data_IF_638430141715
#
_entry.id   IF_638430141715
#
_cell.length_a   1.000
_cell.length_b   1.000
_cell.length_c   1.000
_cell.angle_alpha   90.00
_cell.angle_beta   90.00
_cell.angle_gamma   90.00
#
_symmetry.space_group_name_H-M   'P 1'
#
loop_
_entity.id
_entity.type
_entity.pdbx_description
1 polymer ?
#
# COMPACT_ATOMS: atom_id res chain seq x y z
N UNK A 1 15.73 2.24 11.95
CA UNK A 1 16.42 2.74 10.55
C UNK A 1 17.38 1.54 10.13
N UNK A 2 17.61 1.46 8.91
CA UNK A 2 18.02 0.77 8.42
C UNK A 2 19.27 0.75 7.33
N UNK A 3 20.49 0.29 7.35
CA UNK A 3 21.95 0.28 6.14
C UNK A 3 22.05 -0.89 5.92
N UNK A 4 22.12 -0.81 4.41
CA UNK A 4 23.22 -2.01 4.21
C UNK A 4 23.94 -2.07 3.40
N UNK A 5 25.23 -2.36 3.14
CA UNK A 5 26.52 -2.41 2.76
C UNK A 5 27.10 -3.87 1.70
N UNK A 6 27.09 -3.75 0.62
CA UNK A 6 27.52 -5.13 -0.03
C UNK A 6 28.94 -4.64 -0.14
N UNK A 7 29.85 -5.80 -0.02
CA UNK A 7 31.68 -5.76 -0.17
C UNK A 7 31.33 -7.45 -1.10
N UNK A 8 32.33 -6.83 -2.69
CA UNK A 8 31.95 -7.43 -3.43
C UNK A 8 33.56 -8.24 -3.35
N UNK A 9 34.55 -7.67 -3.05
CA UNK A 9 35.78 -8.83 -2.55
C UNK A 9 35.98 -9.60 -1.37
N UNK A 10 34.88 -9.66 0.02
CA UNK A 10 34.97 -10.22 0.75
C UNK A 10 33.62 -11.56 0.48
N UNK A 11 32.72 -11.04 -0.76
CA UNK A 11 31.36 -11.12 -0.57
C UNK A 11 30.59 -11.24 0.65
N UNK A 12 30.40 -10.57 0.84
CA UNK A 12 29.42 -10.08 2.30
C UNK A 12 28.40 -9.20 1.98
N UNK A 13 27.52 -9.15 3.39
CA UNK A 13 26.62 -8.17 2.76
C UNK A 13 26.35 -7.76 4.63
N UNK A 14 26.52 -6.59 4.68
CA UNK A 14 26.85 -6.10 6.36
C UNK A 14 25.22 -5.67 6.38
N UNK A 15 24.14 -5.80 7.25
CA UNK A 15 23.12 -5.04 7.52
C UNK A 15 22.99 -4.39 9.14
N UNK A 16 22.78 -2.88 8.79
CA UNK A 16 23.10 -2.47 10.77
C UNK A 16 21.30 -1.81 10.55
N UNK A 17 20.79 -2.59 11.76
CA UNK A 17 19.46 -1.82 12.16
C UNK A 17 19.68 -1.43 13.52
N UNK A 18 19.19 0.13 13.40
CA UNK A 18 18.65 1.08 14.45
C UNK A 18 17.55 1.01 15.01
N UNK A 19 17.05 0.68 15.58
CA UNK A 19 15.77 0.60 17.07
C UNK A 19 15.89 2.40 17.27
N UNK A 20 14.64 3.16 17.39
CA UNK A 20 14.15 3.95 18.28
C UNK A 20 12.98 3.96 18.69
N UNK A 21 12.73 4.98 20.01
CA UNK A 21 10.91 4.58 20.38
C UNK A 21 11.23 6.06 20.35
N UNK A 22 9.81 6.66 20.27
CA UNK A 22 9.71 8.43 20.38
C UNK A 22 9.27 8.34 21.96
N UNK A 23 9.27 9.19 22.65
CA UNK A 23 8.49 10.06 23.58
C UNK A 23 6.92 9.79 23.41
N UNK A 24 6.40 9.26 24.84
CA UNK A 24 5.20 9.43 24.73
C UNK A 24 4.75 9.70 25.96
N UNK A 25 2.91 10.18 26.14
CA UNK A 25 2.90 11.17 27.57
C UNK A 25 3.32 9.92 28.99
N UNK A 26 3.83 11.02 29.58
CA UNK A 26 4.85 9.86 31.06
C UNK A 26 5.85 9.22 30.49
N UNK A 27 6.36 8.93 29.49
CA UNK A 27 7.53 8.47 29.12
C UNK A 27 8.69 8.69 28.10
N UNK A 28 9.86 8.85 28.81
CA UNK A 28 10.98 9.40 27.50
C UNK A 28 11.30 8.43 26.93
N UNK A 29 11.95 8.92 25.36
CA UNK A 29 12.08 7.78 24.34
C UNK A 29 13.60 7.89 24.35
N UNK A 30 14.14 6.48 23.04
CA UNK A 30 15.48 6.59 23.25
C UNK A 30 15.63 6.32 21.16
N UNK A 31 17.22 7.26 21.07
CA UNK A 31 17.25 7.07 19.87
C UNK A 31 16.44 8.21 18.56
N UNK A 32 16.05 9.40 19.53
CA UNK A 32 15.97 10.53 19.13
C UNK A 32 17.30 11.51 18.05
N UNK A 33 16.98 10.96 16.50
CA UNK A 33 18.06 11.97 15.55
C UNK A 33 16.48 11.68 14.63
N UNK A 34 16.86 13.25 13.92
CA UNK A 34 16.19 13.32 12.41
C UNK A 34 16.04 12.12 11.61
N UNK A 35 14.74 11.45 12.02
CA UNK A 35 14.35 10.61 10.72
C UNK A 35 14.29 11.21 9.56
N UNK A 36 14.79 11.24 8.16
CA UNK A 36 14.76 11.85 7.11
C UNK A 36 13.36 11.09 6.60
N UNK A 37 12.55 12.10 6.82
CA UNK A 37 11.09 11.66 6.05
C UNK A 37 11.76 12.09 4.28
N UNK A 38 10.69 11.40 3.26
CA UNK A 38 10.82 11.50 2.13
C UNK A 38 9.78 12.30 2.06
N UNK A 39 10.31 13.43 2.13
CA UNK A 39 10.27 15.45 1.46
C UNK A 39 10.46 16.19 2.12
N UNK A 40 11.24 16.10 3.21
CA UNK A 40 11.65 17.59 3.88
C UNK A 40 12.44 18.77 3.21
N UNK A 41 11.81 19.52 2.50
CA UNK A 41 13.07 21.05 2.40
C UNK A 41 12.21 21.61 3.89
N UNK A 42 13.20 21.69 4.70
CA UNK A 42 13.24 22.97 5.45
C UNK A 42 12.61 24.05 5.07
N UNK A 43 11.41 24.78 5.53
CA UNK A 43 11.50 25.90 5.73
C UNK A 43 10.98 26.32 7.32
N UNK A 44 12.57 26.83 7.37
CA UNK A 44 11.83 27.27 8.99
C UNK A 44 12.16 28.85 9.07
N UNK A 45 10.55 28.73 9.86
CA UNK A 45 10.12 29.90 10.58
C UNK A 45 10.52 29.91 11.99
N UNK A 46 11.12 31.11 12.76
CA UNK A 46 10.91 31.00 14.30
C UNK A 46 9.91 30.93 14.58
N UNK A 47 8.93 30.48 15.17
CA UNK A 47 7.91 30.60 16.64
C UNK A 47 8.42 30.67 17.59
N UNK A 48 8.29 31.77 18.15
CA UNK A 48 8.92 32.19 19.55
C UNK A 48 7.37 32.02 20.35
N UNK A 49 7.68 30.80 21.12
CA UNK A 49 6.43 30.44 22.35
C UNK A 49 6.50 31.47 23.30
N UNK A 50 6.24 32.74 23.24
CA UNK A 50 5.70 33.44 24.86
C UNK A 50 4.66 32.50 25.21
N UNK A 51 5.92 31.93 26.68
CA UNK A 51 4.83 31.56 27.78
C UNK A 51 3.97 32.07 27.75
N UNK A 52 2.48 31.86 28.23
CA UNK A 52 1.56 32.36 29.15
C UNK A 52 0.95 31.17 29.94
N UNK A 53 1.67 31.30 30.90
CA UNK A 53 1.16 30.52 32.18
C UNK A 53 -0.16 30.58 32.88
N UNK A 54 -0.96 29.21 32.16
CA UNK A 54 -1.87 28.92 32.90
C UNK A 54 -1.62 28.34 33.94
N UNK A 55 -1.89 28.55 35.15
CA UNK A 55 -1.42 28.62 36.77
C UNK A 55 -2.85 27.56 37.07
N UNK A 56 -2.63 26.09 36.78
CA UNK A 56 -3.84 25.77 37.65
C UNK A 56 -2.74 24.80 38.82
N UNK A 57 -3.34 25.40 39.90
CA UNK A 57 -2.88 25.17 41.25
C UNK A 57 -2.00 23.31 41.33
N UNK A 58 -1.57 22.77 41.40
CA UNK A 58 -1.08 21.53 42.05
C UNK A 58 0.41 21.28 41.95
N UNK A 59 0.69 21.46 43.42
CA UNK A 59 1.85 21.53 44.49
C UNK A 59 2.62 19.99 44.00
N UNK A 60 3.70 19.73 43.22
CA UNK A 60 4.31 18.82 43.35
C UNK A 60 4.37 17.48 43.19
N UNK A 61 5.15 17.26 42.01
CA UNK A 61 6.15 16.01 41.99
C UNK A 61 6.28 15.89 40.38
N UNK A 62 7.75 16.34 40.28
CA UNK A 62 8.50 16.40 39.00
C UNK A 62 8.62 14.68 39.07
N UNK A 63 7.44 14.14 38.31
CA UNK A 63 7.55 12.54 38.38
C UNK A 63 8.46 12.21 37.29
N UNK A 64 9.21 10.70 38.40
CA UNK A 64 10.40 10.07 37.12
C UNK A 64 10.10 9.99 35.97
N UNK A 65 10.16 10.66 34.86
CA UNK A 65 9.84 10.48 33.70
C UNK A 65 10.66 8.53 33.54
N UNK A 66 9.85 7.80 33.12
CA UNK A 66 10.07 6.25 32.81
C UNK A 66 10.89 6.32 31.09
N UNK A 67 12.24 6.22 31.72
CA UNK A 67 12.90 5.88 30.42
C UNK A 67 12.67 4.26 29.62
N UNK A 68 12.66 4.75 28.36
CA UNK A 68 12.07 3.73 27.62
C UNK A 68 13.25 2.90 27.07
N UNK A 69 13.96 1.61 26.61
CA UNK A 69 14.85 0.88 26.28
C UNK A 69 14.38 0.07 25.29
N UNK A 70 15.73 -0.10 24.55
CA UNK A 70 15.51 -1.22 23.33
C UNK A 70 14.63 -2.20 23.94
N UNK A 71 13.57 -2.64 22.77
CA UNK A 71 13.21 -3.78 22.72
C UNK A 71 13.75 -4.86 22.08
N UNK A 72 13.08 -5.76 22.46
CA UNK A 72 13.71 -7.29 21.94
C UNK A 72 12.53 -7.89 20.62
N UNK A 73 13.13 -7.22 19.66
CA UNK A 73 12.21 -6.94 18.33
C UNK A 73 12.80 -8.27 17.24
N UNK A 74 12.43 -9.00 17.03
CA UNK A 74 12.41 -10.73 15.95
C UNK A 74 12.05 -9.88 14.79
N UNK A 75 13.59 -10.09 13.52
CA UNK A 75 13.38 -9.38 12.67
C UNK A 75 13.88 -10.27 11.16
N UNK A 76 12.62 -11.00 10.99
CA UNK A 76 12.65 -11.82 9.74
C UNK A 76 13.21 -11.02 8.30
N UNK A 77 14.12 -11.64 7.74
CA UNK A 77 14.34 -11.02 6.29
C UNK A 77 14.93 -12.42 5.45
N UNK A 78 14.90 -11.70 4.10
CA UNK A 78 15.24 -12.25 2.70
C UNK A 78 16.47 -11.16 2.11
N UNK A 79 17.41 -11.83 1.21
CA UNK A 79 17.97 -11.10 0.53
C UNK A 79 17.89 -11.55 -1.02
N UNK A 80 17.56 -11.31 -1.72
CA UNK A 80 17.16 -11.43 -3.71
C UNK A 80 18.60 -11.14 -4.34
N UNK A 81 18.81 -11.69 -4.87
CA UNK A 81 20.03 -11.35 -5.78
C UNK A 81 19.41 -10.88 -6.76
N UNK A 82 19.72 -9.99 -8.11
CA UNK A 82 19.26 -9.65 -8.95
C UNK A 82 18.58 -10.16 -9.86
N UNK A 83 18.76 -11.73 -10.22
CA UNK A 83 17.82 -12.59 -10.97
C UNK A 83 16.28 -12.34 -10.61
N UNK A 84 16.24 -12.57 -8.86
CA UNK A 84 15.26 -12.61 -8.30
C UNK A 84 14.93 -13.87 -7.41
N UNK A 85 16.07 -14.45 -7.43
CA UNK A 85 16.41 -15.45 -6.34
C UNK A 85 17.13 -15.57 -5.00
N UNK A 86 16.31 -15.98 -4.35
CA UNK A 86 16.75 -15.96 -2.57
C UNK A 86 18.02 -16.45 -2.67
N UNK A 87 19.02 -15.55 -1.85
CA UNK A 87 20.09 -15.73 -1.54
C UNK A 87 20.45 -16.75 -0.25
N UNK A 88 20.84 -17.49 -0.07
CA UNK A 88 21.10 -18.43 1.39
C UNK A 88 21.59 -17.52 2.37
N UNK A 89 20.92 -17.34 3.76
CA UNK A 89 21.36 -16.61 4.70
C UNK A 89 22.30 -17.26 5.67
N UNK A 90 23.64 -17.04 5.18
CA UNK A 90 24.96 -17.25 6.17
C UNK A 90 25.33 -16.40 6.88
N UNK A 91 25.08 -16.16 8.42
CA UNK A 91 25.00 -15.41 9.39
C UNK A 91 26.38 -15.90 10.03
N UNK A 92 27.37 -14.21 9.88
CA UNK A 92 28.67 -14.68 10.48
C UNK A 92 28.91 -15.25 12.34
N UNK A 93 29.55 -16.24 12.38
CA UNK A 93 30.14 -16.54 13.72
C UNK A 93 28.42 -17.37 14.04
N UNK A 94 27.08 -17.75 13.21
CA UNK A 94 25.94 -18.86 13.61
C UNK A 94 26.93 -20.09 13.05
N UNK A 95 26.45 -21.10 13.78
CA UNK A 95 26.54 -22.39 14.21
C UNK A 95 26.10 -23.12 13.50
N UNK A 96 25.08 -22.61 12.33
CA UNK A 96 23.90 -23.41 11.65
C UNK A 96 24.57 -23.93 10.40
N UNK A 97 24.39 -24.83 10.13
CA UNK A 97 24.87 -25.71 8.64
C UNK A 97 23.67 -25.33 8.42
N UNK A 98 22.58 -25.23 8.43
CA UNK A 98 21.69 -24.98 7.38
C UNK A 98 21.56 -23.04 7.43
N UNK A 99 21.37 -22.72 5.61
CA UNK A 99 21.48 -21.46 5.34
C UNK A 99 19.52 -21.23 4.67
N UNK A 100 18.42 -21.14 5.62
CA UNK A 100 17.29 -21.20 5.11
C UNK A 100 17.32 -19.21 4.18
N UNK A 101 16.40 -19.53 3.27
CA UNK A 101 15.99 -18.14 2.59
C UNK A 101 15.76 -17.17 3.48
N UNK A 102 14.99 -17.40 4.49
CA UNK A 102 14.40 -16.73 5.65
C UNK A 102 14.76 -16.54 7.00
N UNK A 103 15.61 -15.52 7.44
CA UNK A 103 16.66 -15.63 8.71
C UNK A 103 15.96 -14.16 9.77
N UNK A 104 15.79 -14.92 10.98
CA UNK A 104 14.77 -14.07 12.20
C UNK A 104 16.30 -13.61 13.02
N UNK A 105 16.32 -12.35 12.70
CA UNK A 105 17.47 -11.49 13.92
C UNK A 105 16.89 -11.24 14.94
N UNK A 106 17.98 -11.49 16.27
CA UNK A 106 17.02 -10.91 17.40
C UNK A 106 17.79 -9.68 17.79
N UNK A 107 16.97 -8.40 17.60
CA UNK A 107 17.90 -7.67 17.74
C UNK A 107 17.57 -7.06 19.13
N UNK A 108 18.19 -6.60 19.86
CA UNK A 108 18.11 -6.52 21.77
C UNK A 108 18.73 -4.99 22.28
N UNK A 109 19.52 -4.60 21.59
CA UNK A 109 20.45 -3.31 21.48
C UNK A 109 19.75 -1.85 20.52
N UNK A 110 20.08 -1.10 20.91
CA UNK A 110 19.74 0.38 20.16
C UNK A 110 20.18 0.23 18.66
N UNK A 111 21.43 -0.15 18.45
CA UNK A 111 22.35 -0.69 17.28
C UNK A 111 22.91 -1.86 17.09
N UNK A 112 22.84 -2.63 16.14
CA UNK A 112 23.64 -3.75 15.58
C UNK A 112 23.52 -3.88 14.71
N UNK A 113 24.81 -4.90 14.11
CA UNK A 113 25.34 -4.94 13.04
C UNK A 113 25.20 -6.71 12.66
N UNK A 114 24.86 -6.93 11.18
CA UNK A 114 24.70 -8.35 11.29
C UNK A 114 25.18 -8.45 9.57
N UNK A 115 26.09 -9.81 9.78
CA UNK A 115 27.38 -9.97 8.14
C UNK A 115 26.45 -11.10 8.04
N UNK A 116 26.25 -11.35 6.64
CA UNK A 116 26.51 -12.77 5.76
C UNK A 116 27.17 -12.68 4.92
N UNK A 117 27.80 -13.90 5.03
CA UNK A 117 28.57 -14.21 3.95
C UNK A 117 28.11 -14.62 3.01
N UNK A 118 28.78 -15.48 2.00
CA UNK A 118 29.03 -15.66 0.67
C UNK A 118 28.00 -15.05 -0.45
N UNK A 119 27.59 -13.83 -0.20
CA UNK A 119 26.95 -13.04 -1.12
C UNK A 119 27.45 -12.68 -2.32
N UNK A 120 27.92 -13.02 -3.16
CA UNK A 120 28.62 -12.67 -4.26
C UNK A 120 28.08 -11.32 -5.11
N UNK A 121 26.83 -11.32 -5.03
CA UNK A 121 26.19 -10.07 -5.67
C UNK A 121 25.99 -9.18 -5.04
N UNK A 122 25.51 -7.59 -5.33
CA UNK A 122 24.73 -6.89 -4.24
C UNK A 122 23.56 -7.52 -4.12
N UNK A 123 22.88 -7.58 -3.23
CA UNK A 123 21.38 -8.58 -2.74
C UNK A 123 20.31 -6.94 -2.64
N UNK A 124 19.10 -7.28 -2.82
CA UNK A 124 18.28 -6.40 -2.47
C UNK A 124 17.35 -7.11 -0.98
N UNK A 125 17.53 -6.69 -0.05
CA UNK A 125 17.17 -6.97 0.92
C UNK A 125 15.52 -6.85 0.94
N UNK A 126 14.86 -8.26 1.67
CA UNK A 126 13.05 -8.46 1.99
C UNK A 126 13.65 -8.30 3.30
N UNK A 127 12.80 -7.16 3.99
CA UNK A 127 12.89 -6.29 5.39
C UNK A 127 11.36 -6.75 6.29
N UNK A 128 11.41 -7.07 7.65
CA UNK A 128 10.67 -7.64 7.98
C UNK A 128 9.59 -8.31 7.40
N UNK A 129 9.95 -9.18 6.98
CA UNK A 129 9.12 -10.41 6.34
C UNK A 129 8.36 -10.88 7.26
N UNK A 130 6.48 -11.04 6.00
CA UNK A 130 5.85 -11.84 7.40
C UNK A 130 5.16 -10.85 8.67
N UNK A 131 5.35 -9.44 8.44
CA UNK A 131 5.75 -8.39 9.72
C UNK A 131 6.11 -9.05 11.35
N UNK A 132 6.69 -9.40 10.98
CA UNK A 132 7.69 -10.29 12.41
C UNK A 132 7.68 -9.24 13.35
N UNK A 133 7.93 -7.97 13.31
CA UNK A 133 7.86 -7.33 14.37
C UNK A 133 6.86 -6.36 13.98
N UNK A 134 6.02 -5.62 15.07
CA UNK A 134 4.68 -3.99 15.24
C UNK A 134 5.68 -2.88 14.74
N UNK A 135 6.69 -2.83 13.74
CA UNK A 135 7.63 -1.32 14.03
C UNK A 135 7.03 -0.86 13.37
N UNK A 136 7.63 0.85 13.00
CA UNK A 136 7.97 1.56 11.82
C UNK A 136 9.39 1.34 11.14
N UNK A 137 9.37 0.91 9.80
CA UNK A 137 10.53 0.20 8.77
C UNK A 137 10.89 1.80 8.33
N UNK A 138 12.03 1.36 8.29
CA UNK A 138 12.85 2.93 8.00
C UNK A 138 13.86 2.28 6.94
N UNK A 139 13.87 2.06 5.82
CA UNK A 139 15.32 1.86 4.93
C UNK A 139 15.24 3.00 3.51
N UNK A 140 15.76 3.24 3.18
CA UNK A 140 16.48 4.07 1.68
C UNK A 140 15.94 3.14 0.50
N UNK A 141 14.95 2.14 0.18
CA UNK A 141 14.63 1.46 -1.02
C UNK A 141 14.82 2.75 -2.34
N UNK A 142 15.41 2.29 -3.21
CA UNK A 142 14.75 2.64 -4.58
C UNK A 142 13.64 2.68 -5.00
N UNK A 143 12.59 2.89 -5.83
CA UNK A 143 11.61 2.83 -7.00
C UNK A 143 12.12 1.44 -7.53
N UNK A 144 13.20 1.33 -8.13
CA UNK A 144 13.24 -0.07 -8.46
C UNK A 144 13.84 -1.21 -8.21
N UNK A 145 13.81 -0.61 -6.51
CA UNK A 145 14.12 -2.16 -5.59
C UNK A 145 12.81 -2.52 -5.24
N UNK A 146 11.37 -1.71 -5.28
CA UNK A 146 10.44 -1.54 -4.56
C UNK A 146 9.09 -2.22 -5.60
N UNK A 147 9.97 -1.79 -6.86
CA UNK A 147 9.38 -2.54 -8.27
C UNK A 147 10.04 -4.24 -8.23
N UNK A 148 11.06 -4.05 -7.87
CA UNK A 148 11.77 -5.24 -8.06
C UNK A 148 10.83 -6.47 -6.92
N UNK A 149 11.10 -5.91 -5.39
CA UNK A 149 10.34 -6.59 -4.78
C UNK A 149 9.15 -7.08 -5.05
N UNK A 150 8.12 -6.27 -5.14
CA UNK A 150 6.69 -6.52 -5.72
C UNK A 150 6.83 -7.29 -7.05
N UNK A 151 7.08 -8.00 -7.28
CA UNK A 151 8.05 -8.82 -8.73
C UNK A 151 7.97 -10.11 -8.64
N UNK A 152 9.54 -9.98 -7.80
CA UNK A 152 9.95 -11.42 -7.30
C UNK A 152 9.84 -11.55 -5.77
N UNK A 153 9.86 -11.24 -4.68
CA UNK A 153 9.67 -11.80 -3.85
C UNK A 153 9.08 -12.50 -3.00
N UNK A 154 9.90 -14.10 -2.25
CA UNK A 154 9.07 -14.90 -2.17
C UNK A 154 7.97 -14.73 -1.11
N UNK A 155 8.84 -13.97 -0.24
CA UNK A 155 7.77 -13.44 0.96
C UNK A 155 6.38 -12.85 0.07
N UNK A 156 5.43 -13.26 0.25
CA UNK A 156 4.15 -13.11 -0.43
C UNK A 156 3.60 -11.20 0.35
N UNK A 157 3.42 -11.15 2.09
CA UNK A 157 3.47 -10.18 2.43
C UNK A 157 4.41 -9.08 1.84
N UNK A 158 5.53 -9.17 2.20
CA UNK A 158 6.56 -8.03 1.31
C UNK A 158 6.67 -8.22 0.11
N UNK A 159 6.00 -8.93 -1.15
CA UNK A 159 5.49 -8.28 -2.42
C UNK A 159 4.63 -7.40 -2.30
N UNK A 160 3.75 -7.77 -2.09
CA UNK A 160 2.29 -7.00 -1.05
C UNK A 160 3.23 -5.23 -0.74
N UNK A 161 3.71 -5.45 0.59
CA UNK A 161 3.79 -4.15 0.88
C UNK A 161 4.74 -3.35 0.08
N UNK A 162 6.25 -3.76 -0.53
CA UNK A 162 6.67 -3.26 -1.73
C UNK A 162 5.81 -2.70 -2.62
N UNK A 163 4.76 -3.40 -3.16
CA UNK A 163 3.99 -2.87 -3.70
C UNK A 163 3.09 -1.14 -3.39
N UNK A 164 2.78 -1.51 -1.97
CA UNK A 164 1.99 -0.57 -1.03
C UNK A 164 3.07 0.81 -1.37
N UNK A 165 4.32 0.64 -0.61
CA UNK A 165 5.36 1.46 -0.81
C UNK A 165 5.57 2.44 -2.11
N UNK A 166 6.05 1.62 -3.42
CA UNK A 166 5.83 1.79 -4.30
C UNK A 166 4.95 2.65 -4.94
N UNK A 167 3.86 2.56 -4.66
CA UNK A 167 2.39 3.37 -4.96
C UNK A 167 2.13 4.80 -4.08
N UNK A 168 2.38 5.01 -2.92
CA UNK A 168 2.60 5.67 -2.13
C UNK A 168 3.43 6.80 -2.62
N UNK A 169 4.50 6.05 -2.36
CA UNK A 169 5.75 6.94 -2.86
C UNK A 169 5.40 8.25 -4.37
N UNK A 170 5.06 7.11 -4.69
CA UNK A 170 4.94 7.75 -6.63
C UNK A 170 3.67 8.79 -6.71
N UNK A 171 2.28 8.33 -5.56
CA UNK A 171 1.26 9.31 -5.78
C UNK A 171 2.08 10.78 -4.63
N UNK A 172 2.71 10.61 -4.11
CA UNK A 172 3.25 11.55 -3.30
C UNK A 172 3.78 12.68 -4.27
N UNK A 173 5.10 11.81 -5.08
CA UNK A 173 5.34 12.60 -6.01
C UNK A 173 4.57 13.00 -6.87
N UNK A 174 3.32 12.76 -7.63
CA UNK A 174 2.75 13.32 -8.10
C UNK A 174 2.28 14.52 -7.80
N UNK A 175 1.90 14.32 -6.49
CA UNK A 175 0.89 15.01 -5.87
C UNK A 175 1.54 16.50 -5.52
N UNK A 176 2.96 16.33 -5.59
CA UNK A 176 3.87 17.49 -5.40
C UNK A 176 3.76 17.69 -6.62
N UNK A 177 4.14 17.15 -7.98
CA UNK A 177 3.88 17.84 -9.30
C UNK A 177 2.99 18.74 -9.34
N UNK A 178 1.76 18.03 -8.88
CA UNK A 178 0.14 19.26 -8.99
C UNK A 178 -0.04 20.43 -8.14
N UNK A 179 0.97 20.11 -7.06
CA UNK A 179 1.22 21.81 -5.88
C UNK A 179 1.85 22.66 -7.00
N UNK A 180 3.14 21.83 -7.45
CA UNK A 180 4.17 22.79 -8.29
C UNK A 180 3.37 23.15 -9.76
N UNK A 181 1.81 22.70 -9.85
CA UNK A 181 1.62 22.87 -11.38
C UNK A 181 2.56 22.24 -12.75
N UNK A 182 3.34 21.28 -12.35
CA UNK A 182 4.33 20.26 -12.71
C UNK A 182 3.21 19.47 -13.95
N UNK A 183 3.42 19.14 -14.76
CA UNK A 183 2.91 17.66 -15.52
C UNK A 183 3.43 16.54 -15.03
N UNK A 184 1.94 15.61 -14.65
CA UNK A 184 2.29 14.48 -14.03
C UNK A 184 2.95 13.26 -15.11
N UNK A 185 3.23 12.11 -14.16
CA UNK A 185 4.31 11.58 -14.92
C UNK A 185 3.52 9.83 -14.60
N UNK A 186 3.97 8.78 -15.23
CA UNK A 186 3.63 7.55 -14.71
C UNK A 186 4.91 6.81 -14.75
N UNK A 187 5.64 7.11 -13.54
CA UNK A 187 6.96 5.97 -13.55
C UNK A 187 6.74 5.07 -14.06
N UNK A 188 8.05 4.42 -14.71
CA UNK A 188 8.08 3.08 -15.73
C UNK A 188 8.29 1.85 -14.71
N UNK A 189 8.85 2.25 -13.58
CA UNK A 189 9.15 1.20 -12.50
C UNK A 189 7.70 0.54 -12.15
N UNK A 190 6.72 1.30 -11.76
CA UNK A 190 4.97 1.00 -11.42
C UNK A 190 4.77 0.37 -12.46
N UNK A 191 4.61 0.74 -13.82
CA UNK A 191 4.17 0.41 -14.77
C UNK A 191 4.46 -1.31 -15.31
N UNK A 192 5.91 -1.70 -15.09
CA UNK A 192 6.20 -2.57 -15.18
C UNK A 192 6.05 -3.84 -13.90
N UNK A 193 5.99 -3.45 -13.04
CA UNK A 193 6.02 -3.63 -11.75
C UNK A 193 4.61 -4.74 -12.08
N UNK A 194 3.35 -3.56 -12.29
CA UNK A 194 1.71 -4.06 -12.78
C UNK A 194 1.84 -4.93 -13.64
N UNK A 195 2.48 -4.77 -14.66
CA UNK A 195 2.40 -5.76 -16.23
C UNK A 195 3.14 -7.19 -15.15
N UNK A 196 3.56 -7.14 -14.52
CA UNK A 196 4.64 -8.38 -14.28
C UNK A 196 2.80 -9.36 -13.13
N UNK A 197 2.45 -8.25 -12.00
CA UNK A 197 1.41 -9.10 -11.44
C UNK A 197 0.50 -9.32 -12.43
N UNK A 198 -0.09 -9.02 -13.46
CA UNK A 198 -1.15 -9.11 -14.38
C UNK A 198 -0.63 -10.54 -15.49
N UNK A 199 0.27 -10.25 -15.65
CA UNK A 199 1.29 -11.62 -15.99
C UNK A 199 1.35 -12.96 -15.17
N UNK A 200 0.88 -13.21 -14.30
CA UNK A 200 1.18 -13.91 -13.16
C UNK A 200 -0.21 -14.42 -12.87
N UNK A 201 -1.54 -14.05 -13.41
CA UNK A 201 -2.88 -14.39 -13.27
C UNK A 201 -3.23 -15.85 -12.99
N UNK A 202 -2.37 -16.80 -14.14
CA UNK A 202 -2.64 -17.96 -14.21
C UNK A 202 -1.97 -18.79 -12.76
N UNK A 203 -0.88 -18.74 -12.15
CA UNK A 203 -0.10 -19.26 -11.55
C UNK A 203 -0.18 -18.75 -9.90
N UNK A 204 -0.41 -17.05 -9.86
CA UNK A 204 -0.39 -16.79 -8.48
C UNK A 204 -1.94 -16.64 -8.02
N UNK A 205 -2.03 -16.51 -6.34
CA UNK A 205 -3.13 -16.46 -5.52
C UNK A 205 -4.02 -15.50 -6.17
N UNK A 206 -5.04 -15.35 -6.23
CA UNK A 206 -5.86 -14.39 -6.84
C UNK A 206 -6.29 -13.28 -5.87
N UNK A 207 -6.48 -13.95 -4.44
CA UNK A 207 -6.58 -12.48 -2.90
C UNK A 207 -5.42 -11.93 -2.90
N UNK A 208 -4.03 -12.38 -3.41
CA UNK A 208 -2.67 -11.93 -3.43
C UNK A 208 -2.89 -10.54 -4.34
N UNK A 209 -3.21 -11.09 -5.68
CA UNK A 209 -2.70 -10.28 -6.85
C UNK A 209 -3.95 -9.43 -6.36
N UNK A 210 -5.22 -9.52 -5.96
CA UNK A 210 -6.14 -8.40 -5.87
C UNK A 210 -5.57 -7.26 -4.83
N UNK A 211 -4.91 -7.73 -3.95
CA UNK A 211 -4.30 -6.66 -2.41
C UNK A 211 -3.17 -6.16 -3.44
N UNK A 212 -2.29 -6.70 -3.97
CA UNK A 212 -1.16 -6.12 -4.64
C UNK A 212 -1.47 -5.18 -5.97
N UNK A 213 -2.60 -5.36 -6.90
CA UNK A 213 -2.96 -4.31 -7.47
C UNK A 213 -4.12 -3.28 -6.86
N UNK A 214 -4.56 -3.41 -5.50
CA UNK A 214 -5.55 -2.31 -5.33
C UNK A 214 -4.50 -1.06 -4.70
N UNK A 215 -4.82 -0.50 -5.84
CA UNK A 215 -3.99 1.59 -5.37
C UNK A 215 -4.65 2.13 -4.38
N UNK A 216 -3.62 2.60 -3.16
CA UNK A 216 -4.13 3.17 -1.96
C UNK A 216 -5.03 4.19 -2.44
N UNK A 217 -5.86 4.54 -1.14
CA UNK A 217 -6.81 5.24 -1.27
C UNK A 217 -6.30 6.46 -0.98
N UNK A 218 -7.45 7.69 -1.28
CA UNK A 218 -7.03 8.79 -0.57
C UNK A 218 -7.01 9.23 0.59
N UNK A 219 -7.72 8.86 1.85
CA UNK A 219 -7.29 9.22 2.88
C UNK A 219 -6.37 8.23 3.57
N UNK A 220 -5.80 7.23 2.94
CA UNK A 220 -4.63 6.44 3.45
C UNK A 220 -3.32 7.09 2.97
N UNK A 221 -3.40 8.00 1.64
CA UNK A 221 -2.80 8.70 1.14
C UNK A 221 -2.43 10.41 1.44
N UNK A 222 -3.70 10.88 2.07
CA UNK A 222 -3.29 11.78 3.27
C UNK A 222 -2.56 11.81 4.90
N UNK A 223 -2.65 10.41 4.71
CA UNK A 223 -1.71 9.91 6.46
C UNK A 223 -0.36 9.91 6.50
N UNK A 224 0.21 10.30 5.09
CA UNK A 224 1.91 10.62 5.25
C UNK A 224 1.74 12.05 4.54
N UNK A 225 0.58 13.05 4.77
CA UNK A 225 1.48 14.41 4.78
C UNK A 225 1.06 15.23 5.84
N UNK A 226 1.51 16.22 5.97
CA UNK A 226 1.77 17.10 7.06
C UNK A 226 0.33 18.12 7.00
N UNK A 227 0.01 18.42 5.89
CA UNK A 227 -0.83 19.08 5.52
C UNK A 227 -1.98 18.49 4.46
N UNK A 228 -2.92 18.09 4.66
CA UNK A 228 -3.74 17.14 3.45
C UNK A 228 -4.50 18.16 2.84
N UNK A 229 -3.88 17.55 1.55
CA UNK A 229 -4.00 18.44 0.19
C UNK A 229 -5.40 17.44 -0.72
N UNK A 230 -6.28 17.77 0.07
CA UNK A 230 -7.23 16.68 -0.43
C UNK A 230 -7.72 16.84 -2.66
N UNK A 231 -7.38 18.04 -3.29
CA UNK A 231 -7.45 18.15 -4.48
C UNK A 231 -6.47 17.58 -5.27
N UNK A 232 -5.02 17.76 -4.72
CA UNK A 232 -3.99 17.32 -5.09
C UNK A 232 -4.06 15.71 -5.04
N UNK A 233 -4.29 15.37 -3.42
CA UNK A 233 -4.44 13.53 -3.94
C UNK A 233 -5.37 13.11 -4.59
N UNK A 234 -6.61 13.68 -5.20
CA UNK A 234 -7.91 13.46 -6.20
C UNK A 234 -6.87 12.98 -7.39
N UNK A 235 -6.24 14.31 -7.83
CA UNK A 235 -6.24 14.73 -9.42
C UNK A 235 -4.72 13.44 -9.40
N UNK A 236 -4.32 13.64 -8.76
CA UNK A 236 -2.88 12.72 -8.59
C UNK A 236 -3.78 10.84 -8.48
N UNK A 237 -3.85 10.55 -7.91
CA UNK A 237 -4.65 9.05 -7.83
C UNK A 237 -5.15 8.96 -9.05
N UNK A 238 -6.19 9.81 -9.51
CA UNK A 238 -6.98 9.57 -10.51
C UNK A 238 -6.02 9.10 -11.77
N UNK A 239 -5.16 10.41 -11.91
CA UNK A 239 -3.69 10.25 -13.07
C UNK A 239 -3.23 8.95 -13.29
N UNK A 240 -2.67 8.70 -11.97
CA UNK A 240 -2.06 7.16 -12.06
C UNK A 240 -3.11 6.31 -12.16
N UNK A 241 -4.23 5.81 -11.88
CA UNK A 241 -5.19 5.00 -11.94
C UNK A 241 -5.21 4.54 -13.61
N UNK A 242 -5.91 5.86 -14.26
CA UNK A 242 -5.89 6.19 -15.65
C UNK A 242 -4.99 6.01 -16.48
N UNK A 243 -3.69 6.31 -16.20
CA UNK A 243 -2.40 6.25 -16.65
C UNK A 243 -1.96 4.17 -16.79
N UNK A 244 -2.25 4.34 -16.19
CA UNK A 244 -2.42 2.71 -15.44
C UNK A 244 -3.14 1.76 -16.63
N UNK A 245 -3.93 2.13 -16.17
CA UNK A 245 -5.86 1.37 -16.91
C UNK A 245 -5.52 1.54 -18.73
N UNK A 246 -4.98 2.91 -19.15
CA UNK A 246 -4.99 2.99 -20.79
C UNK A 246 -3.49 1.88 -21.25
N UNK A 247 -2.24 2.11 -20.42
CA UNK A 247 -1.34 1.32 -21.15
C UNK A 247 -1.28 -0.32 -20.55
N UNK A 248 -2.22 -0.77 -19.73
CA UNK A 248 -2.53 -1.79 -19.16
C UNK A 248 -3.67 -2.52 -19.51
N UNK A 249 -4.51 -1.95 -20.40
CA UNK A 249 -5.94 -2.21 -20.94
C UNK A 249 -6.02 -3.57 -21.49
N UNK A 250 -5.30 -4.62 -22.08
CA UNK A 250 -5.25 -5.64 -22.42
C UNK A 250 -5.54 -6.76 -21.70
N UNK A 251 -4.09 -6.50 -20.76
CA UNK A 251 -3.89 -7.45 -19.47
C UNK A 251 -4.83 -7.40 -18.00
N UNK A 252 -5.34 -6.10 -18.12
CA UNK A 252 -6.88 -5.94 -17.18
C UNK A 252 -8.14 -6.29 -17.84
N UNK A 253 -8.20 -6.73 -19.14
CA UNK A 253 -9.61 -7.11 -19.70
C UNK A 253 -9.23 -8.84 -19.67
N UNK A 254 -8.01 -9.08 -20.09
CA UNK A 254 -7.52 -10.64 -19.62
C UNK A 254 -7.88 -11.26 -18.84
N UNK A 255 -7.70 -10.53 -17.66
CA UNK A 255 -7.51 -10.92 -16.21
C UNK A 255 -9.22 -10.90 -16.24
N UNK A 256 -10.02 -9.55 -15.96
CA UNK A 256 -11.35 -9.64 -16.00
C UNK A 256 -11.72 -10.62 -16.57
N UNK A 257 -12.00 -11.09 -17.52
CA UNK A 257 -12.61 -12.24 -18.65
C UNK A 257 -12.45 -13.65 -17.96
N UNK A 258 -11.09 -13.73 -17.60
CA UNK A 258 -10.65 -14.80 -16.81
C UNK A 258 -11.13 -15.21 -15.38
N UNK A 259 -11.36 -14.41 -14.74
CA UNK A 259 -11.88 -14.35 -13.38
C UNK A 259 -13.42 -14.30 -13.55
N UNK A 260 -13.95 -14.23 -14.44
CA UNK A 260 -15.51 -14.09 -14.24
C UNK A 260 -15.75 -15.87 -13.94
N UNK A 261 -17.06 -15.46 -12.87
CA UNK A 261 -17.08 -16.39 -12.11
C UNK A 261 -17.99 -17.48 -13.20
N UNK A 262 -17.57 -18.93 -13.44
CA UNK A 262 -18.46 -20.03 -13.92
C UNK A 262 -18.95 -20.76 -12.69
N UNK A 263 -20.01 -20.94 -13.10
CA UNK A 263 -20.95 -22.26 -11.75
C UNK A 263 -21.49 -21.43 -10.63
N UNK A 264 -21.94 -22.25 -9.77
CA UNK A 264 -22.67 -21.70 -8.43
C UNK A 264 -21.70 -20.52 -7.86
N UNK A 265 -22.36 -20.08 -6.62
CA UNK A 265 -22.21 -19.01 -5.83
C UNK A 265 -21.27 -19.92 -4.52
N UNK A 266 -19.91 -19.15 -4.28
CA UNK A 266 -19.72 -20.04 -3.12
C UNK A 266 -18.88 -19.38 -2.19
N UNK A 267 -18.45 -19.54 -0.96
CA UNK A 267 -18.22 -18.53 -0.02
C UNK A 267 -16.83 -19.29 0.57
N UNK A 268 -15.71 -19.29 -0.35
CA UNK A 268 -14.78 -20.45 -0.17
C UNK A 268 -13.36 -18.99 -0.76
N UNK A 269 -11.97 -19.29 0.09
CA UNK A 269 -10.99 -18.34 -0.32
C UNK A 269 -10.77 -18.21 -1.65
N UNK A 270 -10.79 -19.08 -2.48
CA UNK A 270 -10.26 -19.44 -4.06
C UNK A 270 -11.50 -18.34 -4.58
N UNK A 271 -12.84 -18.73 -4.76
CA UNK A 271 -13.85 -18.09 -5.23
C UNK A 271 -14.05 -16.51 -4.75
N UNK A 272 -13.53 -15.95 -3.43
CA UNK A 272 -13.59 -14.64 -2.95
C UNK A 272 -12.27 -13.65 -3.63
N UNK A 273 -11.19 -14.63 -3.62
CA UNK A 273 -10.24 -14.15 -4.71
C UNK A 273 -10.20 -13.58 -6.06
N UNK A 274 -10.61 -14.77 -6.33
CA UNK A 274 -10.99 -14.14 -7.79
C UNK A 274 -12.14 -13.36 -8.17
N UNK A 275 -13.11 -13.14 -7.14
CA UNK A 275 -13.93 -11.94 -7.27
C UNK A 275 -13.43 -10.55 -6.83
N UNK A 276 -12.56 -10.82 -5.93
CA UNK A 276 -11.48 -9.74 -5.26
C UNK A 276 -10.48 -8.81 -6.72
N UNK A 277 -10.32 -9.98 -7.18
CA UNK A 277 -9.09 -9.98 -8.61
C UNK A 277 -9.50 -9.10 -9.42
N UNK A 278 -11.05 -9.73 -10.18
CA UNK A 278 -11.97 -9.62 -10.89
C UNK A 278 -12.32 -7.69 -10.99
N UNK A 279 -12.74 -7.48 -9.75
CA UNK A 279 -13.55 -6.29 -9.58
C UNK A 279 -12.17 -5.45 -9.42
N UNK A 280 -11.23 -5.59 -8.80
CA UNK A 280 -10.05 -4.63 -9.19
C UNK A 280 -9.69 -4.10 -10.89
N UNK A 281 -9.75 -4.81 -11.04
CA UNK A 281 -9.38 -4.68 -12.87
C UNK A 281 -10.52 -4.74 -13.34
N UNK A 282 -11.75 -4.52 -13.19
CA UNK A 282 -12.84 -3.52 -13.72
C UNK A 282 -12.96 -2.03 -12.87
N UNK A 283 -12.30 -1.93 -12.13
CA UNK A 283 -12.41 -0.69 -11.40
C UNK A 283 -10.83 0.19 -12.49
N UNK A 284 -10.03 -0.45 -12.72
CA UNK A 284 -9.06 0.30 -13.71
C UNK A 284 -9.53 0.30 -14.90
N UNK A 285 -10.89 -0.70 -15.61
CA UNK A 285 -11.19 -0.72 -17.08
C UNK A 285 -12.23 0.49 -16.76
N UNK A 286 -12.67 1.09 -15.56
CA UNK A 286 -13.60 1.67 -15.87
C UNK A 286 -12.88 3.31 -15.09
N UNK A 287 -11.95 3.59 -15.13
CA UNK A 287 -11.13 4.76 -14.87
C UNK A 287 -10.87 5.64 -16.98
N UNK A 288 -11.16 4.82 -17.72
CA UNK A 288 -10.78 4.92 -18.97
C UNK A 288 -12.34 5.54 -19.51
N UNK A 289 -13.55 5.44 -18.79
CA UNK A 289 -14.62 5.91 -19.35
C UNK A 289 -15.69 5.75 -20.68
N UNK A 290 -14.76 4.29 -21.00
CA UNK A 290 -15.57 4.51 -21.97
C UNK A 290 -16.85 3.59 -21.78
N UNK A 291 -17.80 3.72 -22.67
CA UNK A 291 -18.56 2.77 -23.25
C UNK A 291 -18.88 1.33 -22.52
N UNK A 292 -18.05 0.77 -23.19
CA UNK A 292 -17.79 -0.48 -23.44
C UNK A 292 -17.74 -1.20 -21.72
N UNK A 293 -16.64 -0.29 -20.73
CA UNK A 293 -16.69 -0.36 -19.60
C UNK A 293 -17.29 -0.38 -18.99
N UNK A 294 -18.36 0.70 -19.03
CA UNK A 294 -19.43 1.07 -18.09
C UNK A 294 -20.40 -0.14 -18.57
N UNK A 295 -20.58 -0.44 -19.92
CA UNK A 295 -21.50 -2.00 -19.95
C UNK A 295 -21.08 -3.03 -19.33
N UNK A 296 -19.80 -3.02 -19.21
CA UNK A 296 -19.24 -4.22 -18.30
C UNK A 296 -19.68 -4.23 -16.82
N UNK A 297 -19.97 -3.24 -16.09
CA UNK A 297 -19.68 -2.93 -14.98
C UNK A 297 -21.94 -3.16 -15.16
N UNK A 298 -22.42 -3.13 -15.52
CA UNK A 298 -23.82 -2.97 -15.71
C UNK A 298 -24.13 -4.39 -15.74
N UNK A 299 -23.46 -5.59 -16.79
CA UNK A 299 -23.84 -6.71 -17.06
C UNK A 299 -23.50 -7.50 -15.74
N UNK A 300 -22.09 -7.10 -15.03
CA UNK A 300 -21.58 -7.55 -13.90
C UNK A 300 -22.75 -7.16 -12.56
N UNK A 301 -23.10 -6.01 -12.60
CA UNK A 301 -24.60 -5.66 -11.82
C UNK A 301 -25.80 -6.42 -12.03
N UNK A 302 -26.33 -6.70 -13.31
CA UNK A 302 -27.25 -7.33 -13.75
C UNK A 302 -27.02 -8.42 -13.57
N UNK A 303 -26.25 -9.62 -13.85
CA UNK A 303 -26.21 -10.88 -13.56
C UNK A 303 -26.40 -11.32 -12.37
N UNK A 304 -26.54 -10.51 -11.12
CA UNK A 304 -27.02 -10.63 -9.33
C UNK A 304 -26.36 -11.81 -9.10
N UNK A 305 -25.32 -12.16 -9.46
CA UNK A 305 -25.07 -13.80 -9.15
C UNK A 305 -24.76 -13.54 -7.75
N UNK A 306 -24.34 -12.41 -6.96
CA UNK A 306 -23.53 -12.45 -5.44
C UNK A 306 -24.03 -11.11 -4.96
N UNK A 307 -23.81 -10.56 -3.99
CA UNK A 307 -23.81 -9.06 -3.46
C UNK A 307 -22.29 -8.49 -3.77
N UNK A 308 -21.72 -8.99 -3.18
CA UNK A 308 -19.83 -8.74 -3.59
C UNK A 308 -19.88 -8.08 -5.68
N UNK A 309 -20.51 -9.14 -6.17
CA UNK A 309 -20.13 -8.21 -7.70
C UNK A 309 -21.20 -7.06 -7.71
N UNK A 310 -22.72 -7.06 -7.30
CA UNK A 310 -23.16 -6.21 -7.42
C UNK A 310 -22.43 -4.60 -6.39
N UNK A 311 -22.07 -4.86 -5.90
CA UNK A 311 -21.47 -3.87 -4.72
C UNK A 311 -19.94 -3.78 -5.83
N UNK A 312 -19.18 -4.45 -5.94
CA UNK A 312 -18.11 -3.81 -6.74
C UNK A 312 -18.56 -3.19 -8.44
N UNK A 313 -19.65 -3.65 -9.00
CA UNK A 313 -19.70 -2.88 -10.26
C UNK A 313 -20.86 -1.47 -10.12
N UNK A 314 -21.52 -1.25 -8.65
CA UNK A 314 -21.86 0.03 -8.16
C UNK A 314 -21.33 0.67 -7.95
N UNK A 315 -19.74 0.12 -7.16
CA UNK A 315 -18.66 0.93 -6.56
C UNK A 315 -18.36 1.95 -8.07
N UNK A 316 -17.90 1.21 -8.74
CA UNK A 316 -17.19 1.30 -9.93
C UNK A 316 -17.92 2.70 -10.70
N UNK A 317 -19.29 2.16 -11.16
CA UNK A 317 -20.52 2.78 -11.40
C UNK A 317 -20.54 4.44 -10.17
N UNK A 318 -20.19 4.47 -9.23
CA UNK A 318 -20.27 5.82 -8.30
C UNK A 318 -20.05 6.85 -8.81
N UNK A 319 -18.87 6.72 -9.43
CA UNK A 319 -18.01 7.85 -9.94
C UNK A 319 -18.26 8.19 -11.43
N UNK A 320 -18.94 7.63 -12.00
CA UNK A 320 -19.41 7.76 -13.44
C UNK A 320 -20.67 8.82 -13.66
N UNK A 321 -20.68 9.73 -14.34
CA UNK A 321 -21.35 10.90 -14.78
C UNK A 321 -22.04 9.81 -16.28
N UNK A 322 -23.08 9.07 -15.98
CA UNK A 322 -23.69 8.37 -16.83
C UNK A 322 -25.33 7.70 -16.53
N UNK A 323 -25.83 7.81 -18.15
CA UNK A 323 -27.18 6.80 -17.67
C UNK A 323 -26.90 5.69 -17.23
N UNK A 324 -25.79 4.95 -17.33
CA UNK A 324 -25.70 3.49 -16.43
C UNK A 324 -25.36 3.49 -14.91
N UNK A 325 -24.87 5.03 -14.28
CA UNK A 325 -24.96 4.69 -12.78
C UNK A 325 -26.60 4.93 -12.33
N UNK A 326 -27.50 6.23 -13.20
CA UNK A 326 -28.78 6.46 -12.56
C UNK A 326 -29.79 4.85 -12.91
N UNK A 327 -29.36 4.37 -13.88
CA UNK A 327 -30.12 3.17 -13.65
C UNK A 327 -29.98 2.07 -13.01
N UNK A 328 -28.60 1.96 -12.37
CA UNK A 328 -27.99 0.51 -11.87
C UNK A 328 -28.94 1.14 -10.62
N UNK A 329 -28.38 2.15 -10.04
CA UNK A 329 -28.57 2.81 -8.33
C UNK A 329 -30.47 2.65 -8.11
N UNK A 330 -31.17 3.19 -9.41
CA UNK A 330 -32.49 2.62 -9.29
C UNK A 330 -32.89 1.45 -8.88
N UNK A 331 -32.28 0.99 -10.07
CA UNK A 331 -32.68 -0.67 -9.89
C UNK A 331 -32.31 -1.35 -8.57
N UNK A 332 -31.13 -0.68 -8.06
CA UNK A 332 -30.85 -1.55 -6.76
C UNK A 332 -31.96 -0.97 -5.76
N UNK A 333 -32.03 0.16 -5.41
CA UNK A 333 -32.69 0.89 -4.52
C UNK A 333 -34.55 -0.01 -4.72
N UNK A 334 -34.75 0.05 -5.48
CA UNK A 334 -36.37 -0.45 -6.02
C UNK A 334 -36.45 -2.06 -5.42
N UNK A 335 -35.27 -3.08 -5.73
CA UNK A 335 -34.89 -4.05 -5.38
C UNK A 335 -35.00 -3.80 -3.82
N UNK A 336 -33.99 -3.55 -3.38
CA UNK A 336 -33.40 -3.34 -1.69
C UNK A 336 -33.49 -2.83 -0.80
N UNK A 337 -35.01 -1.65 -1.34
CA UNK A 337 -35.25 -0.82 -0.26
C UNK A 337 -36.08 -1.13 1.08
N UNK A 338 -35.93 -2.18 1.22
CA UNK A 338 -36.95 -2.91 2.40
C UNK A 338 -35.79 -3.82 3.47
N UNK A 339 -34.54 -4.25 2.63
CA UNK A 339 -33.82 -4.23 3.64
C UNK A 339 -32.57 -3.33 4.12
N UNK A 340 -32.65 -2.64 5.13
CA UNK A 340 -32.06 -1.87 5.70
C UNK A 340 -30.36 -1.98 5.58
N UNK A 341 -29.77 -3.27 5.95
CA UNK A 341 -28.32 -3.90 6.07
C UNK A 341 -27.98 -3.46 4.28
N UNK A 342 -28.83 -3.95 3.66
CA UNK A 342 -28.46 -4.44 1.95
C UNK A 342 -28.53 -2.77 1.84
N UNK A 343 -29.35 -1.61 1.91
CA UNK A 343 -29.14 -0.34 1.73
C UNK A 343 -28.40 0.93 1.95
N UNK A 344 -27.66 0.45 3.75
CA UNK A 344 -26.38 0.74 3.74
C UNK A 344 -25.22 1.00 3.21
N UNK A 345 -24.96 -0.24 2.21
CA UNK A 345 -24.26 -0.50 1.10
C UNK A 345 -24.81 0.95 -0.25
N UNK A 346 -25.72 0.94 -0.61
CA UNK A 346 -26.50 2.39 -1.53
C UNK A 346 -26.22 3.38 -0.94
N UNK A 347 -26.37 3.96 0.11
CA UNK A 347 -26.19 5.11 0.57
C UNK A 347 -24.46 5.53 0.96
N UNK A 348 -24.12 4.24 1.20
CA UNK A 348 -22.04 4.54 1.58
C UNK A 348 -21.71 5.04 0.17
N UNK A 349 -21.99 4.12 -0.94
CA UNK A 349 -21.84 4.24 -2.19
C UNK A 349 -22.48 5.66 -3.14
N UNK A 350 -23.40 6.39 -2.66
CA UNK A 350 -23.76 7.77 -3.15
C UNK A 350 -23.13 8.59 -2.10
N UNK A 351 -22.68 8.23 -1.03
CA UNK A 351 -21.71 9.45 -0.07
C UNK A 351 -20.39 9.85 -0.61
N UNK A 352 -19.41 8.99 -1.34
CA UNK A 352 -18.36 8.27 -1.24
C UNK A 352 -18.15 9.27 -3.08
N UNK A 353 -19.47 9.37 -3.70
CA UNK A 353 -19.02 10.11 -5.70
C UNK A 353 -18.48 10.89 -5.43
N UNK A 354 -17.34 10.97 -6.47
CA UNK A 354 -16.84 12.13 -7.04
C UNK A 354 -17.33 13.06 -7.81
N UNK A 355 -18.87 13.00 -8.31
CA UNK A 355 -19.48 13.72 -8.96
C UNK A 355 -19.90 15.07 -8.29
N UNK A 356 -20.11 16.53 -9.07
CA UNK A 356 -20.40 17.80 -8.44
C UNK A 356 -21.20 18.16 -7.37
N UNK A 357 -22.21 17.16 -7.65
CA UNK A 357 -23.71 16.95 -6.95
C UNK A 357 -23.73 16.45 -5.39
N UNK A 358 -22.63 15.48 -5.35
CA UNK A 358 -22.93 14.31 -4.06
C UNK A 358 -23.19 15.20 -2.75
N UNK A 359 -22.76 16.18 -2.49
CA UNK A 359 -23.17 17.11 -1.29
C UNK A 359 -25.23 16.89 -1.35
N UNK A 360 -25.31 17.33 -2.53
CA UNK A 360 -26.75 17.95 -2.28
C UNK A 360 -27.81 16.51 -2.42
N UNK A 361 -26.96 15.78 -3.11
CA UNK A 361 -27.95 13.85 -3.28
C UNK A 361 -27.82 13.53 -1.94
N UNK A 362 -26.88 14.13 -1.05
CA UNK A 362 -26.39 13.27 0.27
C UNK A 362 -27.45 13.77 1.32
N UNK A 363 -27.88 15.29 1.36
CA UNK A 363 -28.89 15.54 1.85
C UNK A 363 -30.03 15.38 1.31
N UNK A 364 -30.72 14.83 0.52
CA UNK A 364 -31.98 14.40 0.20
C UNK A 364 -31.95 13.25 0.28
#
# INVERSE_FOLDING_TARGET
>A
NISGSHDPVAKTYSLTVRQSCPDTAGQKGFGAEEILSIGEEKHQLPIEIQDKQFDSGHSGKTGNLLKKQPFHIPFALGLLAPDGHALPLKLANSPSEKFPDTEILELRNETETFVFEDVPVPPVPSLLRGFSAPVKLHFDYSNAELAFLLSHDSDEFNRWEAGQQLMIRISLEQIRCFQKKEPFNLPPELEIAFRSLLSQTEEGDPALLALALSFPNEPYLGEFMDIIDVDAIHEARKFLRTELAQKLQPEFEKAYLEFQQEGAFKIDQESMGRRSLKNVCLGYLAELGSLEFRQLAQIQFRKNANMTDVAGALGVLTHQDCPERETAFSEFENRWRKNTVVMDKWFALQAISCLPNTLENVQN
#
